data_IF_677131153554
#
_entry.id   IF_677131153554
#
_cell.length_a   1.000
_cell.length_b   1.000
_cell.length_c   1.000
_cell.angle_alpha   90.00
_cell.angle_beta   90.00
_cell.angle_gamma   90.00
#
_symmetry.space_group_name_H-M   'P 1'
#
loop_
_entity.id
_entity.type
_entity.pdbx_description
1 polymer ?
#
# COMPACT_ATOMS: atom_id res chain seq x y z
N UNK A 1 11.39 11.48 15.47
CA UNK A 1 10.51 10.90 14.67
C UNK A 1 10.58 11.27 13.08
N UNK A 2 10.99 9.71 12.23
CA UNK A 2 11.31 9.26 11.03
C UNK A 2 10.75 9.61 10.08
N UNK A 3 10.49 10.50 8.95
CA UNK A 3 9.90 9.97 8.16
C UNK A 3 9.68 8.84 7.44
N UNK A 4 8.90 7.96 6.47
CA UNK A 4 8.83 6.79 5.91
C UNK A 4 9.33 6.75 4.95
N UNK A 5 10.56 6.15 4.41
CA UNK A 5 11.12 6.15 3.03
C UNK A 5 9.73 5.76 2.49
N UNK A 6 9.66 6.77 1.56
CA UNK A 6 8.36 6.61 0.22
C UNK A 6 9.25 5.96 -1.26
N UNK A 7 9.09 4.95 -1.72
CA UNK A 7 9.50 4.89 -3.06
C UNK A 7 7.92 4.41 -4.36
N UNK A 8 8.67 5.56 -5.08
CA UNK A 8 7.54 5.61 -6.11
C UNK A 8 7.64 4.53 -7.48
N UNK A 9 6.26 4.00 -7.64
CA UNK A 9 6.55 2.53 -8.72
C UNK A 9 5.73 2.85 -9.93
N UNK A 10 6.01 3.19 -10.90
CA UNK A 10 5.52 3.10 -12.46
C UNK A 10 4.60 1.88 -12.91
N UNK A 11 3.63 1.56 -13.24
CA UNK A 11 2.83 0.22 -13.40
C UNK A 11 2.71 0.68 -14.89
N UNK A 12 3.25 -0.16 -15.67
CA UNK A 12 2.22 -0.87 -17.34
C UNK A 12 1.86 -1.78 -17.70
N UNK A 13 0.27 -1.30 -17.99
CA UNK A 13 -0.51 -2.54 -18.04
C UNK A 13 -1.07 -2.37 -19.37
N UNK A 14 -1.81 -3.29 -20.23
CA UNK A 14 -2.72 -3.49 -21.17
C UNK A 14 -3.88 -2.82 -20.44
N UNK A 15 -4.43 -1.52 -22.10
CA UNK A 15 -5.52 -0.80 -21.75
C UNK A 15 -6.93 -1.44 -21.20
N UNK A 16 -7.32 -2.53 -21.45
CA UNK A 16 -8.12 -3.28 -20.87
C UNK A 16 -8.21 -3.46 -19.34
N UNK A 17 -7.10 -3.57 -18.81
CA UNK A 17 -6.81 -3.82 -17.50
C UNK A 17 -6.80 -2.63 -17.17
N UNK A 18 -5.96 -1.44 -17.56
CA UNK A 18 -6.50 -0.21 -17.01
C UNK A 18 -7.88 0.17 -16.96
N UNK A 19 -8.44 0.22 -18.12
CA UNK A 19 -9.96 0.29 -17.93
C UNK A 19 -10.98 -0.05 -16.69
N UNK A 20 -10.44 -2.00 -16.82
CA UNK A 20 -11.32 -2.23 -15.89
C UNK A 20 -10.90 -1.41 -14.15
N UNK A 21 -9.46 -1.52 -13.90
CA UNK A 21 -8.96 -1.00 -13.00
C UNK A 21 -9.57 0.55 -12.63
N UNK A 22 -9.52 0.94 -13.66
CA UNK A 22 -10.52 2.57 -13.85
C UNK A 22 -12.33 2.76 -12.95
N UNK A 23 -12.52 1.58 -14.00
CA UNK A 23 -14.10 1.38 -13.67
C UNK A 23 -14.28 0.89 -11.98
N UNK A 24 -13.70 0.00 -11.68
CA UNK A 24 -13.78 -0.37 -10.07
C UNK A 24 -13.62 0.74 -9.13
N UNK A 25 -12.54 1.62 -9.40
CA UNK A 25 -11.80 2.76 -8.12
C UNK A 25 -12.94 3.92 -8.64
N UNK A 26 -14.00 4.04 -9.27
CA UNK A 26 -14.64 4.49 -9.72
C UNK A 26 -16.26 4.41 -8.75
N UNK A 27 -16.24 2.80 -9.11
CA UNK A 27 -17.68 2.61 -8.43
C UNK A 27 -17.27 2.58 -7.09
N UNK A 28 -16.17 2.16 -6.47
CA UNK A 28 -16.12 1.91 -5.07
C UNK A 28 -15.58 3.00 -4.19
N UNK A 29 -14.96 4.03 -5.09
CA UNK A 29 -14.41 5.60 -4.82
C UNK A 29 -13.44 5.09 -3.74
N UNK A 30 -12.72 4.45 -4.48
CA UNK A 30 -10.92 4.04 -4.13
C UNK A 30 -9.92 4.78 -5.41
N UNK A 31 -8.88 4.95 -4.74
CA UNK A 31 -7.50 5.10 -4.97
C UNK A 31 -6.87 3.98 -5.45
N UNK A 32 -6.47 4.34 -6.68
CA UNK A 32 -5.72 3.24 -7.56
C UNK A 32 -4.82 2.59 -6.42
N UNK A 33 -3.74 3.51 -5.86
CA UNK A 33 -2.38 3.68 -4.96
C UNK A 33 -3.21 2.73 -3.88
N UNK A 34 -4.45 3.41 -3.14
CA UNK A 34 -4.97 2.58 -1.93
C UNK A 34 -5.06 0.94 -1.89
N UNK A 35 -5.91 0.63 -3.48
CA UNK A 35 -5.90 -0.85 -3.53
C UNK A 35 -4.42 -1.54 -3.97
N UNK A 36 -3.68 -0.86 -4.70
CA UNK A 36 -2.51 -1.44 -4.49
C UNK A 36 -1.67 -1.82 -3.23
N UNK A 37 -1.91 -0.62 -2.07
CA UNK A 37 -1.58 -0.74 -1.05
C UNK A 37 -2.12 -2.19 0.02
N UNK A 38 -3.38 -2.07 -0.19
CA UNK A 38 -4.20 -3.41 0.21
C UNK A 38 -3.96 -4.62 -0.19
N UNK A 39 -3.69 -4.51 -1.40
CA UNK A 39 -3.30 -5.77 -1.85
C UNK A 39 -2.17 -6.34 -1.56
N UNK A 40 -0.87 -5.45 -1.51
CA UNK A 40 0.34 -5.47 -1.26
C UNK A 40 0.65 -6.26 0.51
N UNK A 41 -0.71 -5.09 1.42
CA UNK A 41 -0.55 -5.94 2.66
C UNK A 41 -1.55 -7.22 2.73
N UNK A 42 -1.84 -7.70 2.40
CA UNK A 42 -2.73 -9.06 1.63
C UNK A 42 -1.46 -10.09 1.20
N UNK A 43 -0.78 -9.78 0.78
CA UNK A 43 0.34 -10.72 0.54
C UNK A 43 1.55 -11.42 1.40
N UNK A 44 1.43 -12.58 1.89
CA UNK A 44 1.93 -13.74 2.46
C UNK A 44 3.64 -13.19 2.71
N UNK A 45 4.07 -12.44 2.08
CA UNK A 45 5.60 -11.66 2.17
C UNK A 45 5.41 -10.44 3.29
N UNK A 46 4.17 -10.17 3.22
CA UNK A 46 4.37 -8.49 3.65
C UNK A 46 4.23 -8.93 5.44
N UNK A 47 5.56 -8.35 5.78
CA UNK A 47 5.75 -7.89 7.27
C UNK A 47 5.13 -6.07 7.15
N UNK A 48 3.83 -6.42 8.44
CA UNK A 48 4.09 -4.95 8.99
C UNK A 48 5.25 -4.80 10.01
N UNK A 49 5.80 -3.58 9.43
CA UNK A 49 7.02 -3.03 10.64
C UNK A 49 6.34 -2.93 11.63
N UNK A 50 7.00 -4.26 12.42
CA UNK A 50 6.29 -3.97 14.05
C UNK A 50 6.85 -2.79 14.75
N UNK A 51 5.37 -1.94 15.28
CA UNK A 51 5.94 -1.16 16.02
C UNK A 51 5.63 -1.66 17.27
N UNK A 52 6.93 -2.18 17.94
CA UNK A 52 6.96 -2.67 18.95
C UNK A 52 8.46 -2.96 19.58
N UNK A 53 9.05 -1.59 20.14
CA UNK A 53 10.03 -1.82 20.98
C UNK A 53 9.51 -0.67 22.25
N UNK A 54 8.34 -0.78 23.33
CA UNK A 54 8.28 -0.01 23.91
C UNK A 54 10.17 0.43 24.44
N UNK A 55 10.25 1.46 25.06
CA UNK A 55 11.60 1.92 25.54
C UNK A 55 11.92 1.15 26.96
N UNK A 56 12.51 1.02 27.33
CA UNK A 56 12.93 0.48 28.95
C UNK A 56 12.73 1.43 29.82
N UNK A 57 12.13 1.56 30.55
CA UNK A 57 11.74 2.55 31.45
C UNK A 57 12.79 2.64 32.28
N UNK A 58 13.44 3.99 32.48
CA UNK A 58 14.43 3.93 33.17
C UNK A 58 14.56 4.98 34.12
N UNK A 59 14.04 4.55 35.28
CA UNK A 59 13.91 5.18 37.10
C UNK A 59 15.36 6.00 37.02
#
# INVERSE_FOLDING_TARGET
MTRPKIKNMSLKLPEHEFEALEEYCKQYHRGKTELIREFIRSLPTYKTPTTEEPLPDND
#
